data_IF_490781724395
#
_entry.id   IF_490781724395
#
_cell.length_a   1.000
_cell.length_b   1.000
_cell.length_c   1.000
_cell.angle_alpha   90.00
_cell.angle_beta   90.00
_cell.angle_gamma   90.00
#
_symmetry.space_group_name_H-M   'P 1'
#
loop_
_entity.id
_entity.type
_entity.pdbx_description
1 polymer ?
#
# COMPACT_ATOMS: atom_id res chain seq x y z
N UNK A 1 20.30 -1.63 13.74
CA UNK A 1 19.42 -0.46 14.59
C UNK A 1 18.46 0.00 13.80
N UNK A 2 18.36 0.76 12.62
CA UNK A 2 17.47 1.16 11.54
C UNK A 2 16.03 -0.12 11.53
N UNK A 3 16.02 -0.93 11.22
CA UNK A 3 15.19 -2.48 11.61
C UNK A 3 14.84 -2.51 12.76
N UNK A 4 15.33 -2.22 14.21
CA UNK A 4 14.63 -2.90 15.36
C UNK A 4 13.72 -1.03 15.97
N UNK A 5 14.22 -0.12 15.46
CA UNK A 5 13.50 1.26 15.51
C UNK A 5 12.28 1.32 14.94
N UNK A 6 12.25 0.67 13.47
CA UNK A 6 11.23 0.91 13.04
C UNK A 6 10.38 -0.30 13.12
N UNK A 7 10.33 -1.33 13.50
CA UNK A 7 9.95 -2.59 14.31
C UNK A 7 8.86 -1.95 15.62
N UNK A 8 9.96 -1.40 16.58
CA UNK A 8 9.16 -0.83 17.37
C UNK A 8 7.94 -0.20 17.25
N UNK A 9 8.46 1.00 16.66
CA UNK A 9 7.45 2.02 15.99
C UNK A 9 6.27 1.61 15.31
N UNK A 10 6.16 0.56 14.58
CA UNK A 10 5.21 0.03 13.97
C UNK A 10 4.25 -1.32 14.74
N UNK A 11 5.00 -2.05 15.44
CA UNK A 11 3.97 -2.70 16.38
C UNK A 11 3.10 -1.79 17.86
N UNK A 12 4.00 -0.69 17.86
CA UNK A 12 3.32 0.05 18.72
C UNK A 12 2.15 0.58 17.59
N UNK A 13 2.48 1.14 16.77
CA UNK A 13 0.90 1.64 15.46
C UNK A 13 0.08 1.13 15.30
N UNK A 14 0.29 -0.22 14.90
CA UNK A 14 -0.37 -0.82 14.40
C UNK A 14 -1.02 -2.14 15.00
N UNK A 15 -0.90 -2.14 16.43
CA UNK A 15 -1.21 -2.87 17.48
C UNK A 15 -1.49 -4.42 17.05
N UNK A 16 -2.59 -4.80 17.62
CA UNK A 16 -3.39 -6.51 17.13
C UNK A 16 -2.95 -6.88 16.17
N UNK A 17 -4.11 -5.87 14.91
CA UNK A 17 -4.02 -6.28 13.63
C UNK A 17 -3.20 -6.74 12.37
N UNK A 18 -1.91 -6.59 12.84
CA UNK A 18 -0.85 -6.78 12.32
C UNK A 18 -0.03 -8.57 12.35
N UNK A 19 0.18 -9.17 11.46
CA UNK A 19 1.33 -9.94 11.44
C UNK A 19 2.57 -10.07 10.66
N UNK A 20 3.53 -10.33 11.45
CA UNK A 20 4.39 -9.72 10.70
C UNK A 20 5.31 -11.33 9.90
N UNK A 21 5.86 -11.10 9.12
CA UNK A 21 6.50 -12.41 7.97
C UNK A 21 8.00 -11.61 7.49
N UNK A 22 8.84 -12.54 8.14
CA UNK A 22 9.95 -12.71 7.49
C UNK A 22 10.86 -13.36 6.48
N UNK A 23 11.86 -13.81 6.11
CA UNK A 23 12.48 -15.19 5.34
C UNK A 23 12.84 -15.70 5.84
N UNK A 24 13.36 -15.42 7.25
CA UNK A 24 14.36 -16.56 7.81
C UNK A 24 16.13 -16.09 8.05
N UNK A 25 16.05 -14.88 7.56
CA UNK A 25 17.44 -14.52 7.57
C UNK A 25 17.75 -13.61 8.46
N UNK A 26 19.44 -13.95 9.12
CA UNK A 26 20.08 -12.99 10.03
C UNK A 26 20.19 -11.62 9.68
N UNK A 27 20.71 -10.80 10.94
CA UNK A 27 20.78 -9.84 10.63
C UNK A 27 19.65 -8.45 11.04
N UNK A 28 19.08 -7.78 9.66
CA UNK A 28 18.30 -7.07 9.53
C UNK A 28 16.91 -7.44 10.09
N UNK A 29 16.64 -8.74 9.57
CA UNK A 29 14.77 -9.11 9.44
C UNK A 29 15.20 -9.90 11.00
N UNK A 30 15.84 -10.56 11.60
CA UNK A 30 16.29 -11.05 13.28
C UNK A 30 16.04 -9.41 13.92
N UNK A 31 16.90 -8.76 13.92
CA UNK A 31 16.51 -7.38 14.81
C UNK A 31 15.19 -7.18 14.62
N UNK A 32 14.36 -6.65 13.40
CA UNK A 32 12.86 -6.40 13.28
C UNK A 32 12.16 -7.63 13.85
N UNK A 33 11.95 -8.82 14.33
CA UNK A 33 11.37 -10.03 14.78
C UNK A 33 11.49 -9.44 16.51
N UNK A 34 12.49 -9.61 16.75
CA UNK A 34 13.03 -9.13 18.24
C UNK A 34 12.42 -8.45 18.80
N UNK A 35 11.75 -7.35 18.09
CA UNK A 35 11.11 -6.26 18.87
C UNK A 35 9.15 -6.62 18.09
N UNK A 36 8.87 -8.05 17.78
CA UNK A 36 7.29 -8.13 17.40
C UNK A 36 7.25 -9.44 18.46
N UNK A 37 5.47 -9.02 18.64
CA UNK A 37 4.96 -10.21 19.78
C UNK A 37 5.41 -11.88 19.29
N UNK A 38 5.42 -12.67 19.72
CA UNK A 38 5.95 -14.00 19.40
C UNK A 38 4.85 -14.18 18.41
N UNK A 39 3.41 -14.37 19.02
CA UNK A 39 2.60 -15.36 18.55
C UNK A 39 2.22 -14.01 17.23
N UNK A 40 2.73 -13.68 17.25
CA UNK A 40 2.53 -12.24 15.47
C UNK A 40 3.50 -12.41 14.85
N UNK A 41 4.81 -12.98 15.06
CA UNK A 41 6.01 -13.04 14.46
C UNK A 41 5.98 -14.47 13.67
N UNK A 42 6.16 -14.52 12.57
CA UNK A 42 6.58 -15.49 11.27
C UNK A 42 7.78 -15.54 10.01
N UNK A 43 8.20 -16.74 10.10
CA UNK A 43 9.59 -16.72 9.41
C UNK A 43 8.99 -18.18 8.09
N UNK A 44 9.46 -17.15 7.13
CA UNK A 44 9.21 -18.59 6.00
C UNK A 44 10.56 -19.12 5.70
N UNK A 45 10.15 -20.07 5.71
CA UNK A 45 11.05 -21.38 5.70
C UNK A 45 10.99 -22.13 5.11
N UNK A 46 12.16 -23.09 4.10
CA UNK A 46 11.61 -23.88 3.25
C UNK A 46 11.20 -25.24 4.45
N UNK A 47 10.38 -26.16 3.67
CA UNK A 47 9.85 -27.14 4.78
C UNK A 47 11.09 -28.12 5.61
N UNK A 48 11.90 -27.82 4.82
CA UNK A 48 13.14 -29.04 5.79
C UNK A 48 13.76 -28.21 6.87
N UNK A 49 14.05 -26.83 6.40
CA UNK A 49 14.57 -26.07 7.33
C UNK A 49 14.23 -24.98 8.54
N UNK A 50 14.97 -25.10 9.79
CA UNK A 50 14.18 -24.31 11.06
C UNK A 50 14.87 -22.63 11.21
N UNK A 51 14.41 -22.02 11.38
CA UNK A 51 14.87 -20.44 11.39
C UNK A 51 16.00 -20.56 12.33
N UNK A 52 15.68 -20.85 13.76
CA UNK A 52 16.30 -20.95 15.20
C UNK A 52 15.85 -19.39 15.54
N UNK A 53 15.23 -18.36 14.70
CA UNK A 53 14.84 -17.09 14.79
C UNK A 53 13.75 -17.05 16.18
N UNK A 54 13.46 -15.98 16.56
CA UNK A 54 11.96 -15.80 17.52
C UNK A 54 10.72 -15.89 16.47
N UNK A 55 10.34 -16.01 17.04
CA UNK A 55 8.55 -16.14 16.39
C UNK A 55 8.28 -17.76 15.94
N UNK A 56 7.41 -18.10 15.57
CA UNK A 56 7.03 -19.48 14.37
C UNK A 56 7.47 -19.58 13.38
N UNK A 57 8.19 -20.68 12.58
CA UNK A 57 8.38 -20.77 11.69
C UNK A 57 7.08 -21.25 10.93
N UNK A 58 7.21 -20.33 9.39
CA UNK A 58 5.99 -21.41 8.55
C UNK A 58 6.80 -21.59 7.40
N UNK A 59 6.17 -23.08 7.39
CA UNK A 59 7.19 -23.49 6.24
C UNK A 59 6.51 -23.36 4.74
N UNK A 60 7.14 -22.75 4.44
CA UNK A 60 6.69 -22.82 3.00
C UNK A 60 7.84 -22.88 1.72
N UNK A 61 7.73 -23.79 0.72
CA UNK A 61 8.77 -23.91 -0.65
C UNK A 61 9.45 -24.74 -0.29
N UNK A 62 10.22 -25.57 -1.15
CA UNK A 62 11.11 -26.23 -1.45
C UNK A 62 12.70 -25.63 -0.99
N UNK A 63 13.20 -24.82 -1.62
CA UNK A 63 14.15 -24.25 -1.30
C UNK A 63 14.12 -22.60 -0.89
N UNK A 64 15.73 -21.79 -0.76
CA UNK A 64 14.95 -20.26 -0.39
C UNK A 64 14.70 -19.04 -1.84
N UNK A 65 14.96 -19.80 -2.79
CA UNK A 65 14.60 -19.30 -3.75
C UNK A 65 12.58 -19.36 -3.85
N UNK A 66 12.20 -20.28 -3.34
CA UNK A 66 10.73 -20.18 -3.65
C UNK A 66 10.29 -19.78 -2.37
N UNK A 67 11.12 -19.72 -1.15
CA UNK A 67 10.70 -19.01 -0.48
C UNK A 67 10.34 -17.75 -0.38
N UNK A 68 11.27 -16.83 -1.22
CA UNK A 68 11.66 -15.18 -1.77
C UNK A 68 10.41 -15.11 -2.77
N UNK A 69 10.12 -16.15 -3.74
CA UNK A 69 8.84 -15.87 -4.38
C UNK A 69 7.92 -15.87 -3.37
N UNK A 70 7.49 -17.14 -2.70
CA UNK A 70 6.00 -17.03 -1.83
C UNK A 70 5.98 -15.64 -1.07
N UNK A 71 7.12 -15.25 -0.07
CA UNK A 71 7.32 -14.06 0.37
C UNK A 71 6.47 -12.97 -0.60
N UNK A 72 6.96 -12.63 -2.25
CA UNK A 72 6.58 -11.63 -2.97
C UNK A 72 4.90 -11.77 -2.78
N UNK A 73 4.61 -12.76 -2.28
CA UNK A 73 2.77 -13.38 -2.57
C UNK A 73 2.30 -13.10 -1.09
N UNK A 74 2.86 -12.69 -0.12
CA UNK A 74 2.41 -13.04 1.18
C UNK A 74 2.59 -11.28 1.69
N UNK A 75 1.62 -10.65 1.61
CA UNK A 75 1.52 -9.61 2.76
C UNK A 75 0.61 -8.28 1.97
N UNK A 76 0.29 -7.40 2.51
CA UNK A 76 0.02 -6.28 2.11
C UNK A 76 0.56 -4.78 1.89
N UNK A 77 1.54 -5.08 2.88
CA UNK A 77 2.71 -4.26 2.92
C UNK A 77 4.50 -4.63 3.47
N UNK A 78 5.19 -4.15 2.77
CA UNK A 78 6.77 -4.65 2.82
C UNK A 78 7.38 -3.70 3.83
N UNK A 79 8.34 -4.10 4.94
CA UNK A 79 9.08 -2.94 5.38
C UNK A 79 9.90 -3.66 4.40
N UNK A 80 11.17 -2.19 3.48
CA UNK A 80 11.79 -2.80 2.38
C UNK A 80 13.15 -2.00 3.28
N UNK A 81 13.81 -3.16 3.75
CA UNK A 81 15.44 -3.25 3.93
C UNK A 81 16.29 -3.19 2.69
N UNK A 82 17.75 -2.60 2.91
CA UNK A 82 18.64 -2.02 2.01
C UNK A 82 19.03 -4.22 1.55
N UNK A 83 19.01 -4.97 2.25
CA UNK A 83 19.24 -6.45 1.51
C UNK A 83 18.02 -6.90 1.42
N UNK A 84 16.97 -6.85 0.84
CA UNK A 84 15.95 -7.42 0.55
C UNK A 84 15.98 -7.86 -1.09
N UNK A 85 15.55 -8.78 -1.49
CA UNK A 85 15.51 -9.50 -2.77
C UNK A 85 14.57 -9.51 -3.68
N UNK A 86 15.36 -8.37 -4.64
CA UNK A 86 14.92 -8.10 -5.65
C UNK A 86 13.69 -8.60 -6.54
N UNK A 87 13.67 -9.99 -6.56
CA UNK A 87 12.73 -10.64 -7.05
C UNK A 87 11.08 -10.43 -5.77
N UNK A 88 11.28 -10.50 -4.94
CA UNK A 88 9.80 -10.68 -3.90
C UNK A 88 9.75 -8.83 -4.18
N UNK A 89 10.56 -7.97 -4.44
CA UNK A 89 9.62 -6.96 -3.67
C UNK A 89 9.38 -6.54 -5.15
N UNK A 90 9.36 -7.02 -6.26
CA UNK A 90 9.21 -7.14 -7.66
C UNK A 90 7.68 -7.80 -7.73
N UNK A 91 7.57 -8.79 -7.38
CA UNK A 91 6.51 -9.66 -7.04
C UNK A 91 5.60 -8.87 -6.59
N UNK A 92 6.08 -8.28 -5.18
CA UNK A 92 5.03 -7.47 -4.13
C UNK A 92 4.26 -5.99 -5.08
N UNK A 93 4.90 -5.48 -5.28
CA UNK A 93 4.61 -4.52 -6.04
C UNK A 93 4.09 -4.41 -7.21
N UNK A 94 4.13 -5.87 -8.38
CA UNK A 94 2.90 -6.06 -9.47
C UNK A 94 1.95 -6.55 -8.50
N UNK A 95 1.47 -6.99 -7.83
CA UNK A 95 0.44 -7.62 -6.47
C UNK A 95 -0.16 -5.82 -5.81
N UNK A 96 0.37 -4.91 -6.10
CA UNK A 96 -0.21 -3.78 -5.44
C UNK A 96 0.64 -3.60 -4.06
N UNK A 97 1.19 -4.57 -3.74
CA UNK A 97 1.28 -4.11 -2.03
C UNK A 97 2.01 -2.51 -2.01
N UNK A 98 1.92 -2.35 -0.27
CA UNK A 98 2.72 -0.90 -0.17
C UNK A 98 4.12 -1.68 0.77
N UNK A 99 4.90 -0.76 -0.63
CA UNK A 99 6.70 -1.10 -0.50
C UNK A 99 7.08 0.01 0.23
N UNK A 100 7.35 0.18 1.53
CA UNK A 100 8.32 1.28 2.37
C UNK A 100 9.41 0.92 2.72
N UNK A 101 10.30 1.83 2.34
CA UNK A 101 11.67 1.98 2.52
C UNK A 101 12.27 2.39 4.06
N UNK A 102 13.22 1.18 4.47
CA UNK A 102 13.89 1.94 5.83
C UNK A 102 15.40 1.77 5.45
N UNK A 103 15.94 3.00 5.14
CA UNK A 103 17.69 2.55 4.55
C UNK A 103 18.56 3.52 4.77
N UNK A 104 17.86 3.83 6.77
CA UNK A 104 18.93 4.88 7.49
C UNK A 104 20.40 4.21 7.52
N UNK A 105 21.29 4.53 6.83
CA UNK A 105 22.76 4.23 6.49
C UNK A 105 22.93 3.52 5.40
N UNK A 106 22.24 2.72 4.83
CA UNK A 106 22.67 2.46 3.43
C UNK A 106 22.01 2.98 2.18
N UNK A 107 22.64 2.20 1.15
CA UNK A 107 21.93 2.60 -0.08
C UNK A 107 20.91 1.30 -0.63
N UNK A 108 19.77 2.34 -1.22
CA UNK A 108 18.62 1.51 -1.64
C UNK A 108 19.00 0.18 -2.37
N UNK A 109 18.41 -0.67 -2.99
CA UNK A 109 17.95 -1.53 -4.05
C UNK A 109 17.67 -0.67 -4.97
N UNK A 110 17.79 -1.24 -5.99
CA UNK A 110 17.38 -0.36 -7.46
C UNK A 110 16.41 -1.05 -7.99
N UNK A 111 15.63 -1.13 -7.55
CA UNK A 111 14.30 -1.84 -7.84
C UNK A 111 12.59 -0.79 -7.52
N UNK A 112 13.32 -0.41 -6.28
CA UNK A 112 12.49 0.67 -5.77
C UNK A 112 11.43 1.37 -6.65
N UNK A 113 10.44 1.67 -5.89
CA UNK A 113 9.59 2.50 -6.71
C UNK A 113 9.71 4.38 -6.62
N UNK A 114 9.92 4.68 -7.68
CA UNK A 114 10.82 6.07 -7.84
C UNK A 114 10.00 6.87 -7.19
N UNK A 115 8.94 6.47 -7.01
CA UNK A 115 7.49 7.61 -6.92
C UNK A 115 6.95 7.18 -5.51
N UNK A 116 6.67 8.08 -4.58
CA UNK A 116 6.23 8.05 -3.17
C UNK A 116 4.82 7.59 -3.65
N UNK A 117 4.37 6.96 -2.77
CA UNK A 117 2.65 6.14 -2.88
C UNK A 117 1.56 7.61 -2.15
N UNK A 118 0.71 7.06 -2.41
CA UNK A 118 -0.27 8.13 -2.51
C UNK A 118 -0.50 8.44 -1.02
N UNK A 119 -0.24 7.21 -0.13
CA UNK A 119 -0.34 7.04 1.49
C UNK A 119 0.56 7.81 2.62
N UNK A 120 1.84 7.84 1.59
CA UNK A 120 2.86 9.09 2.23
C UNK A 120 3.03 10.58 1.85
N UNK A 121 3.35 11.23 2.78
CA UNK A 121 3.44 12.56 2.65
C UNK A 121 4.75 12.91 1.75
N UNK A 122 5.30 13.88 1.21
CA UNK A 122 6.38 14.15 0.52
C UNK A 122 7.79 14.19 1.13
N UNK A 123 7.32 15.01 2.47
CA UNK A 123 8.20 14.76 3.60
C UNK A 123 8.51 13.24 4.32
N UNK A 124 7.23 12.40 4.50
CA UNK A 124 7.56 10.88 5.02
C UNK A 124 8.47 10.29 4.01
N UNK A 125 7.93 10.60 2.89
CA UNK A 125 8.92 10.14 1.66
C UNK A 125 10.18 9.94 1.27
N UNK A 126 10.48 11.29 1.45
CA UNK A 126 12.11 12.22 1.64
C UNK A 126 12.50 11.62 2.92
N UNK A 127 12.11 11.15 4.30
CA UNK A 127 12.81 11.07 5.10
C UNK A 127 13.37 9.56 5.40
N UNK A 128 11.99 8.47 4.88
CA UNK A 128 12.29 7.22 4.11
C UNK A 128 13.53 6.70 3.53
N UNK A 129 13.82 7.89 2.51
CA UNK A 129 14.87 7.42 1.40
C UNK A 129 16.39 8.46 2.16
N UNK A 130 15.98 8.83 2.86
CA UNK A 130 17.42 9.52 3.51
C UNK A 130 18.36 8.88 4.50
N UNK A 131 19.50 8.32 3.69
CA UNK A 131 20.29 8.03 4.22
C UNK A 131 21.20 8.27 5.50
N UNK A 132 20.99 9.41 5.80
CA UNK A 132 21.54 10.26 6.80
C UNK A 132 20.45 10.93 8.67
N UNK A 133 19.24 10.32 7.57
CA UNK A 133 18.22 10.65 9.10
C UNK A 133 18.52 9.77 10.05
N UNK A 134 18.39 10.24 11.07
CA UNK A 134 18.12 9.27 12.28
C UNK A 134 17.29 7.78 12.24
N UNK A 135 17.45 6.39 12.64
CA UNK A 135 16.89 5.59 12.54
C UNK A 135 15.31 5.50 13.34
N UNK A 136 15.27 7.09 14.79
CA UNK A 136 13.81 7.34 15.34
C UNK A 136 13.21 7.98 14.42
N UNK A 137 13.80 8.67 13.19
CA UNK A 137 13.52 9.54 12.34
C UNK A 137 12.47 8.37 11.31
N UNK A 138 13.24 8.57 10.75
CA UNK A 138 12.85 7.16 9.97
C UNK A 138 11.50 5.90 10.14
N UNK A 139 12.15 5.59 11.45
CA UNK A 139 10.88 4.61 12.06
C UNK A 139 9.94 5.19 12.43
N UNK A 140 9.50 6.75 12.98
CA UNK A 140 8.25 7.29 12.90
C UNK A 140 7.62 7.65 11.70
N UNK A 141 8.09 8.08 10.25
CA UNK A 141 7.77 7.89 9.32
C UNK A 141 7.23 6.86 8.49
N UNK A 142 7.90 5.34 8.65
CA UNK A 142 7.25 4.62 8.33
C UNK A 142 5.96 3.75 9.02
N UNK A 143 6.30 4.05 10.49
CA UNK A 143 5.00 3.40 11.36
C UNK A 143 3.81 4.41 10.96
N UNK A 144 4.36 6.20 10.51
CA UNK A 144 2.66 6.84 10.16
C UNK A 144 2.38 6.52 8.80
N UNK A 145 3.41 5.91 7.97
CA UNK A 145 2.79 5.64 6.25
C UNK A 145 1.79 4.43 6.43
N UNK A 146 2.19 3.37 7.36
CA UNK A 146 2.07 2.25 7.21
C UNK A 146 0.53 2.29 8.05
N UNK A 147 0.30 3.02 9.08
CA UNK A 147 -0.59 3.07 10.17
C UNK A 147 -1.87 3.89 9.25
N UNK A 148 -1.50 4.80 8.06
CA UNK A 148 -2.21 5.35 7.11
C UNK A 148 -2.68 3.93 5.88
N UNK A 149 -1.85 3.77 5.20
CA UNK A 149 -2.38 2.46 4.18
C UNK A 149 -3.19 1.36 5.52
N UNK A 150 -3.03 0.91 6.26
CA UNK A 150 -3.67 0.00 7.22
C UNK A 150 -5.36 0.51 7.25
N UNK A 151 -4.99 1.72 7.55
CA UNK A 151 -6.52 2.86 7.82
C UNK A 151 -7.41 2.57 6.16
N UNK A 152 -6.71 3.09 5.76
CA UNK A 152 -7.34 3.05 3.96
C UNK A 152 -7.55 1.27 3.66
N UNK A 153 -6.92 0.16 3.92
CA UNK A 153 -7.19 -0.61 3.29
C UNK A 153 -8.45 -1.59 4.32
N UNK A 154 -8.46 -1.01 5.55
CA UNK A 154 -9.46 -1.33 6.52
C UNK A 154 -10.93 -0.74 5.77
N UNK A 155 -10.51 0.75 5.78
CA UNK A 155 -11.95 1.12 4.61
C UNK A 155 -12.14 0.65 3.59
N UNK A 156 -11.55 -0.06 2.84
CA UNK A 156 -11.68 -0.46 1.45
C UNK A 156 -12.48 -1.66 1.45
N UNK A 157 -12.36 -2.65 2.85
CA UNK A 157 -12.40 -4.30 2.88
C UNK A 157 -13.77 -4.03 3.83
N UNK A 158 -14.06 -2.94 4.61
CA UNK A 158 -15.44 -2.87 5.64
C UNK A 158 -16.03 -1.38 5.31
N UNK A 159 -16.39 -1.17 3.94
CA UNK A 159 -17.15 0.05 3.66
C UNK A 159 -18.14 0.31 4.89
N UNK A 160 -18.83 -0.69 4.99
CA UNK A 160 -20.38 -0.35 6.35
C UNK A 160 -19.60 0.31 7.54
N UNK A 161 -18.00 0.26 7.91
CA UNK A 161 -17.76 0.52 9.85
C UNK A 161 -17.06 1.73 9.35
N UNK A 162 -16.68 2.50 8.14
CA UNK A 162 -16.04 3.81 7.76
C UNK A 162 -17.16 4.85 7.63
N UNK A 163 -18.02 5.46 8.65
CA UNK A 163 -18.88 6.51 8.51
C UNK A 163 -18.21 7.94 8.61
N UNK A 164 -16.82 7.81 8.58
CA UNK A 164 -15.68 9.19 8.55
C UNK A 164 -14.85 9.02 7.69
N UNK A 165 -14.90 8.42 6.69
CA UNK A 165 -13.87 8.27 5.32
C UNK A 165 -13.86 9.91 4.75
N UNK A 166 -13.75 11.05 5.06
CA UNK A 166 -13.01 12.22 4.36
C UNK A 166 -12.09 11.53 3.26
N UNK A 167 -12.46 11.70 1.97
CA UNK A 167 -11.23 11.32 0.98
C UNK A 167 -10.55 12.76 1.18
N UNK A 168 -9.22 12.69 1.77
CA UNK A 168 -8.51 14.38 0.92
C UNK A 168 -8.08 14.37 0.11
N UNK A 169 -8.94 14.60 -1.43
CA UNK A 169 -8.30 14.68 -2.57
C UNK A 169 -6.65 15.60 -2.52
N UNK A 170 -5.78 14.54 -3.21
CA UNK A 170 -4.51 15.92 -2.79
C UNK A 170 -4.32 16.84 -3.91
N UNK A 171 -6.01 16.97 -4.89
CA UNK A 171 -6.08 18.28 -5.40
C UNK A 171 -6.90 18.50 -5.19
N UNK A 172 -7.56 18.81 -3.62
CA UNK A 172 -8.70 19.54 -2.79
C UNK A 172 -8.45 21.16 -3.66
N UNK A 173 -7.52 21.79 -4.13
CA UNK A 173 -6.97 22.99 -3.93
C UNK A 173 -7.36 23.11 -5.47
N UNK A 174 -7.29 22.29 -6.46
CA UNK A 174 -8.16 22.20 -8.00
C UNK A 174 -9.30 22.07 -7.64
N UNK A 175 -9.93 21.52 -6.93
CA UNK A 175 -11.40 21.69 -6.67
C UNK A 175 -12.03 22.48 -6.29
N UNK A 176 -11.31 23.14 -5.06
CA UNK A 176 -11.77 24.77 -4.71
C UNK A 176 -11.49 26.10 -6.07
N UNK A 177 -10.49 25.49 -6.58
CA UNK A 177 -10.36 26.78 -7.82
C UNK A 177 -11.57 26.28 -8.23
N UNK A 178 -11.50 24.97 -9.07
CA UNK A 178 -13.04 24.35 -9.99
C UNK A 178 -14.31 25.32 -9.35
N UNK A 179 -13.95 25.02 -7.73
CA UNK A 179 -15.43 25.70 -7.36
C UNK A 179 -15.83 27.04 -7.31
N UNK A 180 -15.04 27.90 -7.41
CA UNK A 180 -14.59 29.42 -7.82
C UNK A 180 -15.01 29.60 -9.14
N UNK A 181 -14.76 28.86 -10.14
CA UNK A 181 -14.76 28.83 -11.48
C UNK A 181 -15.98 28.35 -12.14
N UNK A 182 -17.04 27.67 -11.25
CA UNK A 182 -18.22 27.18 -11.41
C UNK A 182 -19.20 27.00 -10.35
N UNK A 183 -19.68 28.25 -10.45
CA UNK A 183 -20.97 28.69 -9.46
C UNK A 183 -22.23 28.42 -10.40
N UNK A 184 -22.16 26.72 -9.62
CA UNK A 184 -23.24 26.57 -9.13
C UNK A 184 -23.52 25.21 -8.51
N UNK A 185 -24.33 25.38 -7.02
CA UNK A 185 -24.38 24.04 -6.45
C UNK A 185 -24.23 23.07 -6.49
N UNK A 186 -23.48 21.73 -6.30
CA UNK A 186 -24.12 20.71 -6.43
C UNK A 186 -25.49 20.33 -6.65
N UNK A 187 -25.62 19.72 -7.15
CA UNK A 187 -27.21 19.10 -7.56
C UNK A 187 -27.74 17.96 -6.49
N UNK A 188 -28.47 18.27 -5.92
CA UNK A 188 -29.05 17.14 -4.78
C UNK A 188 -29.17 15.52 -5.09
N UNK A 189 -28.14 15.49 -4.74
CA UNK A 189 -28.16 13.63 -5.06
C UNK A 189 -28.76 12.67 -4.06
N UNK A 190 -30.35 12.70 -4.36
CA UNK A 190 -30.90 11.96 -3.54
C UNK A 190 -30.28 10.57 -2.74
N UNK A 191 -30.74 10.49 -1.25
CA UNK A 191 -29.89 9.59 -0.48
C UNK A 191 -30.41 8.56 -0.81
N UNK A 192 -29.09 7.82 -1.17
CA UNK A 192 -28.63 6.08 -1.36
C UNK A 192 -28.39 6.18 -3.13
N UNK A 193 -28.42 6.94 -3.73
CA UNK A 193 -27.88 7.61 -5.17
C UNK A 193 -26.37 8.22 -5.57
N UNK A 194 -25.84 7.92 -6.27
CA UNK A 194 -24.57 8.06 -6.75
C UNK A 194 -24.19 8.98 -7.69
N UNK A 195 -24.26 10.41 -7.96
CA UNK A 195 -24.22 10.57 -9.49
C UNK A 195 -22.15 10.78 -10.05
N UNK A 196 -22.56 9.92 -11.12
CA UNK A 196 -20.90 9.96 -11.39
C UNK A 196 -20.77 10.93 -12.89
N UNK A 197 -19.89 11.94 -12.51
CA UNK A 197 -19.57 12.85 -13.47
C UNK A 197 -18.39 12.86 -14.29
N UNK A 198 -18.32 12.95 -15.17
CA UNK A 198 -16.91 12.78 -15.29
C UNK A 198 -16.95 12.94 -16.98
N UNK A 199 -15.45 13.00 -17.82
CA UNK A 199 -15.45 12.75 -19.41
C UNK A 199 -14.27 12.10 -19.43
N UNK A 200 -14.52 11.05 -20.71
CA UNK A 200 -13.83 9.84 -21.28
C UNK A 200 -13.35 10.62 -22.33
N UNK A 201 -12.23 10.89 -22.67
CA UNK A 201 -11.77 10.75 -24.09
C UNK A 201 -10.31 10.04 -24.58
N UNK A 202 -10.81 9.63 -25.75
CA UNK A 202 -10.53 8.54 -26.41
C UNK A 202 -10.02 8.14 -27.89
N UNK A 203 -9.55 7.43 -27.88
CA UNK A 203 -9.75 6.95 -30.04
C UNK A 203 -10.28 5.47 -29.93
N UNK A 204 -11.88 5.87 -31.10
CA UNK A 204 -12.46 4.37 -30.99
C UNK A 204 -12.11 4.26 -32.14
N UNK A 205 -11.74 3.18 -32.55
CA UNK A 205 -10.71 2.36 -33.79
C UNK A 205 -11.68 1.38 -34.12
N UNK A 206 -12.24 1.56 -35.55
CA UNK A 206 -12.93 0.62 -36.14
C UNK A 206 -12.57 -0.17 -36.94
N UNK A 207 -12.76 -1.16 -38.12
CA UNK A 207 -12.05 -1.82 -38.95
C UNK A 207 -11.56 -1.09 -40.38
N UNK A 208 -12.30 0.11 -40.40
CA UNK A 208 -12.37 0.83 -41.33
C UNK A 208 -11.93 2.55 -41.12
N UNK A 209 -11.95 2.94 -39.74
CA UNK A 209 -12.07 4.54 -39.50
C UNK A 209 -11.74 4.62 -37.94
N UNK A 210 -10.94 5.44 -37.28
CA UNK A 210 -10.51 5.94 -36.17
C UNK A 210 -11.42 7.54 -35.90
N UNK A 211 -11.84 7.35 -34.78
CA UNK A 211 -12.37 8.84 -34.70
C UNK A 211 -11.77 9.16 -32.97
N UNK A 212 -11.81 10.21 -32.83
CA UNK A 212 -11.32 11.46 -31.69
C UNK A 212 -12.75 10.90 -31.00
N UNK A 213 -13.00 10.42 -29.92
CA UNK A 213 -14.19 10.33 -28.90
C UNK A 213 -13.91 11.13 -27.74
N UNK A 214 -14.81 12.49 -27.32
CA UNK A 214 -15.06 12.63 -26.28
C UNK A 214 -16.50 12.54 -25.40
N UNK A 215 -16.79 12.15 -25.02
CA UNK A 215 -17.69 11.69 -24.11
C UNK A 215 -17.95 11.76 -22.51
N UNK A 216 -18.59 13.04 -22.42
CA UNK A 216 -19.36 13.64 -21.31
C UNK A 216 -20.17 12.70 -20.64
N UNK A 217 -19.88 12.05 -19.17
CA UNK A 217 -21.14 11.25 -18.46
C UNK A 217 -20.95 12.04 -17.34
N UNK A 218 -22.67 11.98 -17.13
CA UNK A 218 -23.58 12.50 -15.95
C UNK A 218 -24.54 11.86 -15.85
N UNK A 219 -24.70 10.84 -15.34
CA UNK A 219 -25.78 10.19 -14.63
C UNK A 219 -26.03 9.30 -12.92
N UNK A 220 -26.77 9.94 -12.46
CA UNK A 220 -27.57 9.28 -11.25
C UNK A 220 -27.79 7.60 -11.02
N UNK A 221 -27.16 6.71 -10.16
CA UNK A 221 -27.79 5.13 -10.26
C UNK A 221 -27.32 5.33 -8.33
N UNK A 222 -28.49 4.38 -8.57
CA UNK A 222 -28.75 3.85 -7.16
C UNK A 222 -27.40 3.28 -6.66
N UNK A 223 -26.76 3.55 -5.56
CA UNK A 223 -25.30 3.08 -4.85
C UNK A 223 -24.82 1.62 -5.01
N UNK A 224 -26.06 0.47 -5.09
CA UNK A 224 -25.63 -0.65 -4.95
C UNK A 224 -25.63 -0.98 -6.35
N UNK A 225 -26.06 0.12 -7.05
CA UNK A 225 -25.88 -0.56 -8.91
C UNK A 225 -24.35 0.28 -9.27
N UNK A 226 -24.06 1.39 -8.76
CA UNK A 226 -22.60 1.83 -8.70
C UNK A 226 -21.46 1.17 -8.18
N UNK A 227 -21.51 0.38 -7.04
CA UNK A 227 -21.09 -0.87 -6.46
C UNK A 227 -20.72 -1.92 -7.07
N UNK A 228 -21.48 -2.46 -7.82
CA UNK A 228 -21.95 -3.58 -8.72
C UNK A 228 -20.99 -3.35 -10.13
N UNK A 229 -21.53 -2.21 -10.58
CA UNK A 229 -20.98 -1.98 -12.22
C UNK A 229 -19.15 -1.66 -11.94
N UNK A 230 -18.35 -1.05 -10.62
CA UNK A 230 -17.43 -1.02 -10.35
C UNK A 230 -16.48 -2.09 -9.84
N UNK A 231 -17.11 -3.00 -9.87
CA UNK A 231 -16.80 -4.46 -9.13
C UNK A 231 -16.38 -5.33 -10.90
N UNK A 232 -17.62 -5.07 -11.52
CA UNK A 232 -17.87 -5.70 -12.43
C UNK A 232 -16.43 -5.08 -13.85
N UNK A 233 -15.92 -3.76 -14.01
CA UNK A 233 -15.33 -2.91 -14.47
C UNK A 233 -13.59 -3.27 -13.66
N UNK A 234 -13.49 -4.00 -12.40
CA UNK A 234 -12.47 -4.00 -11.75
C UNK A 234 -12.25 -5.28 -12.30
N UNK A 235 -12.80 -5.94 -12.54
CA UNK A 235 -12.97 -7.51 -12.65
C UNK A 235 -12.52 -8.07 -14.17
N UNK A 236 -12.90 -6.61 -15.33
CA UNK A 236 -12.28 -7.10 -16.69
C UNK A 236 -11.42 -6.54 -17.43
#
# INVERSE_FOLDING_TARGET
AAAAAAARRVVSSLGTEASYVTLGQAGAQQSFLAECPEEKAFQLVPHWAESGLGGSDLPGGADVEECEAIGGYLGDAFVVLADAPEETLAIAGEQGAALVPVFAGTPPPQVLPVRAPWFATQEQWKLLLDQGASPDKVAAACASVLTTFGAHHKAVAEPENCDELWYADPDADRWAQLAETGAQPPPDVSKGNLRLQGSFSGKATTHSHQMDVNVGVDFEMPSKVAAKTMKQLSDS
#
